data_IF_766819225470
#
_entry.id   IF_766819225470
#
_cell.length_a   1.000
_cell.length_b   1.000
_cell.length_c   1.000
_cell.angle_alpha   90.00
_cell.angle_beta   90.00
_cell.angle_gamma   90.00
#
_symmetry.space_group_name_H-M   'P 1'
#
loop_
_entity.id
_entity.type
_entity.pdbx_description
1 polymer ?
#
# COMPACT_ATOMS: atom_id res chain seq x y z
N UNK A 1 1.24 -11.51 7.11
CA UNK A 1 1.52 -10.49 7.92
C UNK A 1 0.90 -9.52 8.74
N UNK A 2 1.59 -9.24 9.82
CA UNK A 2 0.78 -7.62 10.48
C UNK A 2 1.23 -6.87 9.66
N UNK A 3 0.37 -6.14 8.84
CA UNK A 3 0.49 -5.05 8.23
C UNK A 3 0.47 -3.38 9.30
N UNK A 4 1.63 -2.64 8.61
CA UNK A 4 1.11 -1.39 9.52
C UNK A 4 -0.19 -0.92 9.33
N UNK A 5 -0.78 -0.85 11.03
CA UNK A 5 -1.71 -0.20 11.72
C UNK A 5 -1.79 1.28 11.60
N UNK A 6 -3.13 1.68 11.59
CA UNK A 6 -3.59 3.24 12.07
C UNK A 6 -2.27 3.78 13.35
N UNK A 7 -3.21 2.59 14.15
CA UNK A 7 -2.31 2.98 15.51
C UNK A 7 -0.55 2.78 15.62
N UNK A 8 0.16 1.93 15.07
CA UNK A 8 1.22 1.67 14.61
C UNK A 8 2.15 3.03 13.66
N UNK A 9 1.52 3.68 12.99
CA UNK A 9 1.77 4.73 11.81
C UNK A 9 2.01 5.78 13.15
N UNK A 10 0.71 6.20 13.85
CA UNK A 10 0.59 7.07 14.67
C UNK A 10 2.18 7.38 16.01
N UNK A 11 2.18 5.71 16.34
CA UNK A 11 3.16 5.88 16.74
C UNK A 11 4.48 6.16 16.22
N UNK A 12 4.80 5.49 15.13
CA UNK A 12 6.09 5.65 14.40
C UNK A 12 6.17 6.81 14.17
N UNK A 13 5.10 8.06 13.16
CA UNK A 13 5.23 9.36 13.68
C UNK A 13 5.72 9.49 14.23
N UNK A 14 5.30 9.64 15.65
CA UNK A 14 5.72 10.17 16.86
C UNK A 14 7.36 10.16 17.32
N UNK A 15 7.18 9.01 16.92
CA UNK A 15 9.15 8.31 17.79
C UNK A 15 9.90 8.89 16.82
N UNK A 16 9.61 8.84 15.36
CA UNK A 16 10.81 9.26 14.26
C UNK A 16 10.70 10.77 13.84
N UNK A 17 9.83 11.57 14.38
CA UNK A 17 9.52 12.53 13.82
C UNK A 17 8.72 12.85 12.42
N UNK A 18 8.44 11.78 12.05
CA UNK A 18 7.61 11.80 10.62
C UNK A 18 5.94 12.25 10.88
N UNK A 19 5.01 11.79 9.41
CA UNK A 19 3.67 11.66 9.82
C UNK A 19 3.30 10.65 9.77
N UNK A 20 2.11 10.11 10.35
CA UNK A 20 1.45 8.82 10.13
C UNK A 20 1.08 8.42 8.53
N UNK A 21 0.63 9.17 8.08
CA UNK A 21 0.43 8.99 6.63
C UNK A 21 1.71 8.68 5.38
N UNK A 22 2.82 8.69 5.99
CA UNK A 22 4.33 8.30 5.46
C UNK A 22 4.18 6.98 5.54
N UNK A 23 3.97 6.34 6.77
CA UNK A 23 4.19 4.82 7.24
C UNK A 23 2.85 4.38 6.17
N UNK A 24 1.89 4.85 6.07
CA UNK A 24 0.95 4.43 5.36
C UNK A 24 0.97 4.24 4.39
N UNK A 25 1.47 4.79 3.24
CA UNK A 25 2.00 4.98 2.08
C UNK A 25 2.90 4.15 1.44
N UNK A 26 3.87 4.13 2.34
CA UNK A 26 5.06 2.89 2.91
C UNK A 26 4.69 1.53 2.08
N UNK A 27 3.51 1.01 3.57
CA UNK A 27 2.90 -0.07 3.23
C UNK A 27 2.36 -0.25 1.85
N UNK A 28 1.21 0.37 1.58
CA UNK A 28 0.18 0.47 0.77
C UNK A 28 1.03 0.67 -0.87
N UNK A 29 2.43 1.32 -0.67
CA UNK A 29 3.24 0.74 -2.16
C UNK A 29 4.01 -0.02 -1.99
N UNK A 30 4.46 -1.26 -1.41
CA UNK A 30 4.59 -2.19 -1.24
C UNK A 30 3.77 -3.11 -1.00
N UNK A 31 2.64 -3.22 -0.92
CA UNK A 31 1.82 -3.84 -1.09
C UNK A 31 0.97 -4.33 -2.98
N UNK A 32 1.21 -2.82 -3.27
CA UNK A 32 0.77 -2.68 -4.40
C UNK A 32 1.95 -2.99 -5.26
N UNK A 33 3.31 -3.11 -4.97
CA UNK A 33 4.36 -3.87 -5.71
C UNK A 33 4.27 -5.29 -5.33
N UNK A 34 4.21 -5.85 -4.51
CA UNK A 34 3.61 -7.44 -4.60
C UNK A 34 2.41 -7.75 -5.09
N UNK A 35 1.44 -6.56 -5.00
CA UNK A 35 -0.07 -8.07 -5.68
C UNK A 35 0.77 -7.53 -7.55
N UNK A 36 1.49 -6.48 -8.00
CA UNK A 36 1.55 -6.42 -9.03
C UNK A 36 2.28 -7.28 -9.57
N UNK A 37 3.19 -7.59 -8.95
CA UNK A 37 3.97 -9.22 -9.68
C UNK A 37 3.46 -10.25 -9.21
N UNK A 38 2.02 -10.47 -8.27
CA UNK A 38 1.38 -11.62 -8.38
C UNK A 38 0.34 -11.53 -9.34
N UNK A 39 -0.47 -10.61 -9.42
CA UNK A 39 -1.78 -10.26 -10.17
C UNK A 39 -1.88 -9.23 -11.66
N UNK A 40 -1.05 -8.44 -11.55
CA UNK A 40 -1.14 -7.91 -12.55
C UNK A 40 -1.37 -8.20 -13.95
N UNK A 41 -0.89 -9.76 -14.44
CA UNK A 41 -1.05 -10.25 -15.72
C UNK A 41 -2.87 -10.95 -15.62
N UNK A 42 -3.05 -11.29 -14.27
CA UNK A 42 -4.48 -11.87 -14.73
C UNK A 42 -5.64 -10.63 -14.38
N UNK A 43 -5.36 -9.31 -13.25
CA UNK A 43 -6.38 -8.21 -13.67
C UNK A 43 -6.61 -8.08 -14.92
N UNK A 44 -5.27 -7.65 -15.86
CA UNK A 44 -5.28 -7.14 -17.03
C UNK A 44 -6.08 -8.27 -17.85
N UNK A 45 -6.44 -9.32 -17.80
CA UNK A 45 -7.09 -9.95 -18.86
C UNK A 45 -8.31 -9.88 -18.18
N UNK A 46 -8.65 -9.54 -17.27
CA UNK A 46 -10.05 -9.81 -16.65
C UNK A 46 -10.82 -8.69 -16.37
N UNK A 47 -10.06 -7.45 -16.56
CA UNK A 47 -10.65 -5.90 -16.66
C UNK A 47 -10.31 -5.25 -17.77
N UNK A 48 -10.85 -4.51 -18.65
CA UNK A 48 -10.56 -3.65 -18.84
C UNK A 48 -10.81 -2.16 -18.47
N UNK A 49 -9.91 -1.26 -18.79
CA UNK A 49 -10.05 -0.57 -18.63
C UNK A 49 -11.59 0.79 -19.16
N UNK A 50 -12.14 1.34 -18.75
CA UNK A 50 -13.08 1.96 -18.82
C UNK A 50 -12.38 3.41 -19.85
N UNK A 51 -12.83 3.64 -20.60
CA UNK A 51 -12.88 4.69 -21.43
C UNK A 51 -13.91 5.76 -21.43
N UNK A 52 -13.29 6.99 -20.81
CA UNK A 52 -13.89 8.29 -20.59
C UNK A 52 -14.75 8.52 -22.23
#
# INVERSE_FOLDING_TARGET
WRAITTDTALRLGRYFGTTAEFWVNLQARHDLDVANRNLRKKIEKEIAPQAA
#
